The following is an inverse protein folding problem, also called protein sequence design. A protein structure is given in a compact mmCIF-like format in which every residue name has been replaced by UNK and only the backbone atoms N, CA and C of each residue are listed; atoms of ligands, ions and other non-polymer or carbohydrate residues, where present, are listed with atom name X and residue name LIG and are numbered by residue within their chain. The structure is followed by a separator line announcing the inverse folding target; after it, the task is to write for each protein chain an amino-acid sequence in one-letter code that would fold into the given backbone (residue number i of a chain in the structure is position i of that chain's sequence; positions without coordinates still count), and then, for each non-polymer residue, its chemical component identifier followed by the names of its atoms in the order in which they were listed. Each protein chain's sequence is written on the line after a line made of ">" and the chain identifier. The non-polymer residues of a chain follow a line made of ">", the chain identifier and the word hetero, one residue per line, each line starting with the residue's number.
data_IF_273995708396
#
_entry.id   IF_273995708396
#
_cell.length_a   1.000
_cell.length_b   1.000
_cell.length_c   1.000
_cell.angle_alpha   90.00
_cell.angle_beta   90.00
_cell.angle_gamma   90.00
#
_symmetry.space_group_name_H-M   'P 1'
#
loop_
_entity.id
_entity.type
_entity.pdbx_description
1 polymer ?
#
# COMPACT_ATOMS: atom_id res chain seq x y z
N UNK A 1 -1.64 14.56 27.69
CA UNK A 1 -1.47 13.60 26.17
C UNK A 1 -3.13 14.34 25.28
N UNK A 2 -2.50 15.22 24.65
CA UNK A 2 -3.12 15.33 23.49
C UNK A 2 -3.64 14.67 22.95
N UNK A 3 -5.12 13.95 22.87
CA UNK A 3 -5.56 12.42 21.91
C UNK A 3 -5.54 13.32 20.46
N UNK A 4 -5.03 12.76 19.05
CA UNK A 4 -4.88 13.49 18.07
C UNK A 4 -6.73 13.42 17.20
N UNK A 5 -7.40 12.86 17.61
CA UNK A 5 -8.63 12.02 17.25
C UNK A 5 -9.51 12.22 18.43
N UNK A 6 -10.65 12.48 18.67
CA UNK A 6 -11.60 11.79 19.12
C UNK A 6 -13.00 10.66 18.89
N UNK A 7 -13.84 10.43 19.95
CA UNK A 7 -15.05 9.52 19.87
C UNK A 7 -15.61 10.15 18.81
N UNK A 8 -16.27 9.01 17.49
CA UNK A 8 -16.63 9.98 17.02
C UNK A 8 -15.97 9.96 15.60
N UNK A 9 -14.76 10.03 15.45
CA UNK A 9 -14.15 10.49 14.43
C UNK A 9 -14.41 9.82 13.63
N UNK A 10 -14.51 9.71 12.07
CA UNK A 10 -14.25 9.25 10.83
C UNK A 10 -12.92 9.22 10.36
N UNK A 11 -12.05 8.20 10.34
CA UNK A 11 -10.71 7.78 10.17
C UNK A 11 -10.38 6.92 9.38
N UNK A 12 -8.88 6.50 9.55
CA UNK A 12 -9.11 5.68 8.21
C UNK A 12 -7.41 4.70 9.04
N UNK A 13 -7.54 3.58 8.80
CA UNK A 13 -6.77 2.55 9.60
C UNK A 13 -5.81 1.90 8.27
N UNK A 14 -4.08 2.75 8.47
CA UNK A 14 -3.65 1.49 7.47
C UNK A 14 -2.95 0.43 8.43
N UNK A 15 -2.48 0.29 7.83
CA UNK A 15 -1.19 -1.43 8.21
C UNK A 15 0.07 -0.82 7.34
N UNK A 16 -0.13 0.04 6.53
CA UNK A 16 1.24 0.41 5.37
C UNK A 16 2.31 1.63 6.74
N UNK A 17 3.48 1.16 6.33
CA UNK A 17 4.31 1.71 7.62
C UNK A 17 4.21 3.37 7.11
N UNK A 18 4.80 4.29 7.81
CA UNK A 18 4.81 5.99 7.95
C UNK A 18 5.44 6.16 6.69
N UNK A 19 6.79 5.39 6.78
CA UNK A 19 7.56 5.90 5.69
C UNK A 19 6.95 5.74 3.83
N UNK A 20 6.14 5.04 4.27
CA UNK A 20 5.31 4.38 2.53
C UNK A 20 4.66 5.65 2.29
N UNK A 21 5.29 6.11 1.13
CA UNK A 21 3.91 7.34 -0.04
C UNK A 21 2.48 7.49 0.84
N UNK A 22 2.46 8.65 0.93
CA UNK A 22 1.00 9.50 1.38
C UNK A 22 -0.23 9.10 0.92
N UNK A 23 -0.23 8.96 -0.64
CA UNK A 23 -1.68 8.61 -1.17
C UNK A 23 -1.85 7.31 -1.11
N UNK A 24 -0.53 6.25 -1.02
CA UNK A 24 -0.78 4.77 -1.01
C UNK A 24 -1.08 4.35 0.28
N UNK A 25 -0.72 5.15 0.84
CA UNK A 25 -1.40 4.97 2.74
C UNK A 25 -3.05 5.52 3.20
N UNK A 26 -3.05 6.71 2.45
CA UNK A 26 -4.63 6.76 2.30
C UNK A 26 -5.44 6.02 1.53
N UNK A 27 -4.78 5.33 0.26
CA UNK A 27 -5.87 4.62 -0.35
C UNK A 27 -5.57 3.25 -0.39
N UNK A 28 -5.32 2.85 0.02
CA UNK A 28 -4.65 1.37 0.91
C UNK A 28 -5.39 1.16 2.44
N UNK A 29 -5.48 1.63 3.22
CA UNK A 29 -6.40 2.16 4.53
C UNK A 29 -8.16 1.79 4.53
N UNK A 30 -8.20 1.28 5.64
CA UNK A 30 -9.86 1.58 5.78
C UNK A 30 -10.82 2.01 6.13
N UNK A 31 -11.53 2.47 6.11
CA UNK A 31 -12.87 4.15 6.87
C UNK A 31 -13.12 2.69 8.00
N UNK A 32 -12.63 4.12 8.72
CA UNK A 32 -13.38 3.71 10.39
C UNK A 32 -14.02 4.66 11.31
N UNK A 33 -14.46 4.05 12.66
CA UNK A 33 -14.76 5.26 13.44
C UNK A 33 -14.15 5.24 14.66
N UNK A 34 -13.94 6.11 15.37
CA UNK A 34 -13.49 5.77 17.22
C UNK A 34 -14.12 5.92 17.71
N UNK A 35 -14.51 4.52 18.89
CA UNK A 35 -15.64 4.19 19.25
C UNK A 35 -14.90 4.60 20.95
N UNK A 36 -13.63 4.77 21.29
CA UNK A 36 -13.00 4.58 22.13
C UNK A 36 -11.79 4.94 22.14
N UNK A 37 -11.11 5.57 23.15
CA UNK A 37 -9.92 5.99 23.47
C UNK A 37 -9.33 5.63 25.01
N UNK A 38 -8.15 4.41 25.44
CA UNK A 38 -7.95 4.28 26.11
C UNK A 38 -6.32 4.39 26.33
N UNK A 39 -5.74 3.80 27.62
CA UNK A 39 -4.60 3.97 27.58
C UNK A 39 -3.27 2.74 26.49
N UNK A 40 -4.03 1.86 26.19
CA UNK A 40 -3.87 1.13 25.11
C UNK A 40 -3.64 1.52 23.00
N UNK A 41 -4.36 2.87 23.35
CA UNK A 41 -4.78 3.46 22.09
C UNK A 41 -6.24 3.54 21.78
N UNK A 42 -6.47 3.66 20.47
CA UNK A 42 -7.79 4.09 19.64
C UNK A 42 -8.93 2.50 19.42
N UNK A 43 -10.01 2.69 20.39
CA UNK A 43 -10.78 1.28 19.52
C UNK A 43 -11.79 1.60 18.59
N UNK A 44 -11.90 1.46 17.41
CA UNK A 44 -12.47 1.67 16.21
C UNK A 44 -12.95 0.20 15.62
N UNK A 45 -14.22 1.02 14.55
CA UNK A 45 -15.16 0.07 14.37
C UNK A 45 -14.72 0.57 12.47
N UNK A 46 -14.85 -0.88 11.79
CA UNK A 46 -14.54 -0.67 9.97
C UNK A 46 -15.99 -0.47 9.81
N UNK A 47 -16.19 0.76 8.86
CA UNK A 47 -17.31 0.72 8.48
C UNK A 47 -17.75 -0.02 7.17
N UNK A 48 -16.86 -1.12 6.40
CA UNK A 48 -17.73 -2.10 5.72
C UNK A 48 -17.71 -3.53 6.72
N UNK A 49 -17.72 -3.97 7.24
CA UNK A 49 -17.67 -5.01 8.03
C UNK A 49 -18.18 -4.82 9.44
N UNK A 50 -18.21 -3.99 10.14
CA UNK A 50 -18.45 -3.46 11.52
C UNK A 50 -17.75 -4.38 12.70
N UNK A 51 -16.51 -4.96 12.05
CA UNK A 51 -15.50 -5.50 13.00
C UNK A 51 -14.99 -3.99 14.12
N UNK A 52 -14.44 -4.34 15.23
CA UNK A 52 -13.81 -4.08 15.84
C UNK A 52 -12.69 -4.29 16.36
N UNK A 53 -11.35 -3.18 16.53
CA UNK A 53 -10.41 -3.76 16.68
C UNK A 53 -9.48 -2.59 17.43
N UNK A 54 -8.31 -2.75 18.17
CA UNK A 54 -7.40 -1.99 18.98
C UNK A 54 -6.67 -1.14 17.91
N UNK A 55 -6.32 -0.50 17.88
CA UNK A 55 -5.19 0.10 16.80
C UNK A 55 -4.38 1.49 17.58
N UNK A 56 -2.73 1.45 17.43
CA UNK A 56 -2.14 2.51 17.58
C UNK A 56 -2.53 4.05 17.14
N UNK A 57 -2.25 5.03 17.50
CA UNK A 57 -2.35 6.66 17.17
C UNK A 57 -1.70 6.32 15.60
N UNK A 58 -0.55 5.74 15.32
CA UNK A 58 0.80 5.66 14.25
C UNK A 58 -0.60 5.33 13.18
N UNK A 59 -1.14 4.25 13.48
CA UNK A 59 -1.67 3.48 12.32
C UNK A 59 -3.20 4.35 11.65
N UNK A 60 -3.76 5.38 12.55
CA UNK A 60 -4.90 6.06 12.08
C UNK A 60 -4.25 7.40 11.51
N UNK A 61 -5.33 7.85 10.51
CA UNK A 61 -5.20 8.54 9.32
C UNK A 61 -6.29 9.66 9.69
N UNK A 62 -6.13 10.82 9.03
CA UNK A 62 -7.39 11.80 9.05
C UNK A 62 -8.37 11.15 7.45
N UNK A 63 -9.40 11.66 7.46
CA UNK A 63 -9.97 10.68 6.60
C UNK A 63 -9.94 12.29 5.16
N UNK A 64 -9.08 12.58 4.30
CA UNK A 64 -8.62 13.50 3.82
C UNK A 64 -8.52 13.17 2.10
N UNK A 65 -9.15 13.63 1.31
CA UNK A 65 -8.65 13.49 0.41
C UNK A 65 -7.08 13.70 -0.12
N UNK A 66 -6.66 12.35 -0.93
CA UNK A 66 -5.81 12.44 -1.56
C UNK A 66 -5.57 12.82 -3.00
N UNK A 67 -4.45 13.10 -3.72
CA UNK A 67 -4.06 13.62 -5.03
C UNK A 67 -3.44 12.04 -5.10
N UNK A 68 -3.92 11.28 -5.78
CA UNK A 68 -3.42 10.04 -6.26
C UNK A 68 -2.88 10.07 -7.48
N UNK A 69 -1.94 9.29 -7.87
CA UNK A 69 -1.05 9.55 -9.39
C UNK A 69 -2.31 9.19 -10.17
N UNK A 70 -2.39 9.45 -11.62
CA UNK A 70 -3.56 9.36 -12.55
C UNK A 70 -3.26 7.54 -12.75
N UNK A 71 -2.01 7.27 -12.82
CA UNK A 71 -1.94 5.56 -13.15
C UNK A 71 -2.43 4.75 -12.59
N UNK A 72 -2.64 5.16 -11.30
CA UNK A 72 -3.32 4.34 -10.34
C UNK A 72 -4.91 4.30 -10.10
N UNK A 73 -5.50 3.63 -10.29
CA UNK A 73 -7.15 3.09 -9.90
C UNK A 73 -7.13 2.83 -8.40
N UNK A 74 -6.63 1.82 -7.71
CA UNK A 74 -6.80 1.38 -6.47
C UNK A 74 -5.36 1.01 -5.75
N UNK A 75 -5.60 0.74 -4.32
CA UNK A 75 -4.54 -0.20 -3.77
C UNK A 75 -4.93 -0.81 -2.41
N UNK A 76 -4.69 -1.67 -2.28
CA UNK A 76 -4.75 -2.05 -0.61
C UNK A 76 -3.48 -2.91 -0.20
N UNK A 77 -3.51 -2.78 1.01
CA UNK A 77 -2.34 -3.50 1.49
C UNK A 77 -2.82 -3.72 2.95
N UNK A 78 -1.64 -4.27 3.82
CA UNK A 78 -1.25 -5.31 4.90
C UNK A 78 0.29 -4.86 5.08
N UNK A 79 1.13 -6.08 6.29
CA UNK A 79 2.30 -5.57 6.92
C UNK A 79 2.86 -6.69 5.87
N UNK A 80 1.99 -7.74 4.91
CA UNK A 80 2.88 -8.67 4.32
C UNK A 80 2.46 -8.36 2.38
N UNK A 81 2.11 -7.80 2.25
CA UNK A 81 1.55 -7.67 0.69
C UNK A 81 1.17 -5.84 0.51
N UNK A 82 1.39 -5.06 -0.14
CA UNK A 82 0.90 -3.97 -1.13
C UNK A 82 0.01 -4.72 -2.32
N UNK A 83 -0.71 -4.02 -2.78
CA UNK A 83 -1.73 -4.26 -3.89
C UNK A 83 -1.67 -3.50 -4.56
N UNK A 84 -1.45 -3.00 -5.95
CA UNK A 84 -1.73 -1.38 -6.87
C UNK A 84 -2.26 -1.71 -7.78
N UNK A 85 -3.85 -1.13 -8.20
CA UNK A 85 -4.64 -1.49 -9.53
C UNK A 85 -3.99 -0.37 -10.34
N UNK A 86 -4.45 -0.64 -11.94
CA UNK A 86 -3.86 0.45 -12.59
C UNK A 86 -5.12 -0.39 -13.97
N UNK A 87 -6.33 0.81 -14.44
CA UNK A 87 -7.40 0.67 -15.21
C UNK A 87 -6.31 1.13 -16.61
N UNK A 88 -5.78 2.32 -16.96
CA UNK A 88 -4.88 2.66 -17.94
C UNK A 88 -3.62 3.18 -17.83
N UNK A 89 -2.58 2.49 -18.47
CA UNK A 89 -0.93 3.30 -17.57
C UNK A 89 -1.43 4.08 -18.64
N UNK A 90 -0.93 5.23 -17.77
CA UNK A 90 -0.52 6.77 -18.28
C UNK A 90 1.01 7.21 -18.10
N UNK A 91 1.93 6.35 -17.10
CA UNK A 91 3.08 6.08 -16.54
C UNK A 91 3.86 5.31 -17.92
N UNK A 92 5.65 5.87 -18.27
CA UNK A 92 6.27 4.40 -18.85
C UNK A 92 6.58 3.61 -18.05
N UNK A 93 6.77 2.65 -18.59
CA UNK A 93 6.89 1.44 -18.19
C UNK A 93 8.49 1.67 -16.99
N UNK A 94 9.40 2.14 -17.80
CA UNK A 94 10.57 2.54 -16.76
C UNK A 94 10.17 3.17 -15.75
N UNK A 95 9.72 4.34 -15.54
CA UNK A 95 9.29 5.62 -14.28
C UNK A 95 8.32 4.58 -13.35
N UNK A 96 7.57 3.29 -13.84
CA UNK A 96 6.88 2.81 -13.35
C UNK A 96 7.29 1.57 -12.47
N UNK A 97 8.55 0.71 -12.62
CA UNK A 97 9.15 -0.39 -12.64
C UNK A 97 10.13 0.73 -11.43
N UNK A 98 10.53 1.94 -12.00
CA UNK A 98 11.23 2.42 -11.07
C UNK A 98 10.41 3.20 -9.26
N UNK A 99 9.22 3.21 -9.66
CA UNK A 99 8.07 3.58 -8.37
C UNK A 99 7.67 2.82 -8.04
N UNK A 100 7.51 1.74 -8.38
CA UNK A 100 7.23 0.49 -7.92
C UNK A 100 8.73 -0.31 -6.89
N UNK A 101 9.60 -0.02 -7.33
CA UNK A 101 11.10 -0.58 -6.55
C UNK A 101 10.89 0.61 -5.57
N UNK A 102 10.78 2.11 -5.33
CA UNK A 102 10.65 2.84 -4.10
C UNK A 102 10.20 2.25 -3.38
N UNK A 103 8.13 1.92 -3.80
CA UNK A 103 7.70 1.39 -2.79
C UNK A 103 7.91 0.23 -1.85
N UNK A 104 8.07 -0.71 -2.98
CA UNK A 104 8.84 -1.72 -1.70
C UNK A 104 9.85 -1.61 -1.16
N UNK A 105 10.53 -0.49 -1.33
CA UNK A 105 12.09 -0.43 -0.40
C UNK A 105 12.07 0.48 0.98
N UNK A 106 10.94 1.54 0.33
CA UNK A 106 10.41 1.73 1.84
C UNK A 106 9.83 1.17 3.54
N UNK A 107 9.06 -0.43 2.61
CA UNK A 107 8.55 -1.33 3.72
C UNK A 107 9.89 -2.02 4.30
N UNK A 108 10.94 -1.74 3.89
CA UNK A 108 12.34 -2.42 4.66
C UNK A 108 12.27 -1.82 5.93
N UNK A 109 12.50 -0.41 6.20
CA UNK A 109 12.50 0.49 6.93
C UNK A 109 12.10 0.33 8.05
N UNK A 110 10.78 -0.60 8.31
CA UNK A 110 10.03 -0.72 9.50
C UNK A 110 10.06 -2.17 9.99
N UNK A 111 9.89 -3.33 9.05
CA UNK A 111 10.11 -4.68 9.56
C UNK A 111 10.80 -5.10 10.66
N UNK A 112 10.62 -5.04 11.80
CA UNK A 112 11.39 -5.86 12.87
C UNK A 112 11.85 -7.25 12.91
N UNK A 113 11.54 -7.90 11.46
CA UNK A 113 11.58 -9.34 11.66
C UNK A 113 11.77 -9.89 9.30
N UNK A 114 12.68 -10.40 9.54
CA UNK A 114 13.63 -11.14 8.12
C UNK A 114 11.59 -11.79 7.59
N UNK A 115 10.92 -10.78 7.23
CA UNK A 115 9.50 -11.23 6.32
C UNK A 115 9.65 -10.81 4.97
N UNK A 116 9.47 -11.57 4.03
CA UNK A 116 9.24 -11.28 2.53
C UNK A 116 7.70 -10.94 2.21
N UNK A 117 8.22 -9.52 1.96
CA UNK A 117 7.40 -8.29 1.29
C UNK A 117 6.83 -8.48 0.34
N UNK A 118 5.79 -8.40 -0.41
CA UNK A 118 5.03 -8.36 -2.00
C UNK A 118 4.61 -7.32 -2.28
N UNK A 119 4.80 -6.85 -3.38
CA UNK A 119 4.25 -5.52 -3.86
C UNK A 119 3.90 -6.27 -5.23
N UNK A 120 2.26 -6.12 -5.71
CA UNK A 120 1.60 -6.27 -6.96
C UNK A 120 1.29 -5.40 -6.97
N UNK A 121 1.32 -5.34 -8.47
CA UNK A 121 1.14 -4.35 -9.94
C UNK A 121 0.17 -5.04 -10.54
N UNK A 122 -1.35 -4.50 -11.00
CA UNK A 122 -1.97 -5.05 -12.24
C UNK A 122 -2.29 -3.99 -12.49
N UNK A 123 -2.17 -4.33 -14.11
CA UNK A 123 -2.69 -3.29 -15.55
C UNK A 123 -3.77 -4.07 -16.06
N UNK A 124 -5.04 -3.13 -16.13
CA UNK A 124 -5.85 -3.79 -17.29
C UNK A 124 -5.25 -3.25 -18.92
N UNK A 125 -5.13 -2.05 -19.41
CA UNK A 125 -4.67 -2.03 -20.05
C UNK A 125 -3.26 -1.29 -20.45
N UNK A 126 -1.95 -1.75 -20.49
CA UNK A 126 -2.22 -2.95 -21.34
C UNK A 126 -2.14 -4.19 -20.31
N UNK A 127 -2.66 -5.22 -20.29
CA UNK A 127 -2.75 -6.37 -19.77
C UNK A 127 -1.34 -6.46 -18.98
N UNK A 128 -1.15 -6.10 -17.65
CA UNK A 128 0.02 -6.88 -16.59
C UNK A 128 0.17 -7.47 -15.52
N UNK A 129 0.80 -8.55 -15.05
CA UNK A 129 0.47 -8.78 -13.56
C UNK A 129 2.05 -8.68 -13.15
N UNK A 130 2.65 -7.64 -12.52
CA UNK A 130 3.84 -7.84 -11.73
C UNK A 130 3.82 -7.48 -10.65
N UNK A 131 4.77 -9.04 -9.83
CA UNK A 131 5.11 -8.96 -8.49
C UNK A 131 6.61 -8.42 -8.41
N UNK A 132 7.12 -7.90 -7.11
CA UNK A 132 8.48 -7.59 -6.49
C UNK A 132 8.18 -8.11 -5.09
N UNK A 133 9.37 -8.80 -4.80
CA UNK A 133 9.50 -9.28 -3.45
C UNK A 133 10.66 -8.87 -3.04
N UNK A 134 10.45 -8.44 -1.76
CA UNK A 134 11.72 -7.79 -1.23
C UNK A 134 11.57 -8.47 0.07
N UNK A 135 13.02 -9.92 0.42
CA UNK A 135 13.81 -9.69 1.61
C UNK A 135 15.10 -9.17 2.04
N UNK A 136 16.07 -9.57 1.14
CA UNK A 136 16.87 -8.38 1.05
C UNK A 136 17.64 -8.02 -0.03
N UNK A 137 16.96 -8.31 -1.14
CA UNK A 137 17.07 -7.70 -2.40
C UNK A 137 15.83 -7.90 -3.21
N UNK A 138 15.21 -6.58 -4.09
CA UNK A 138 13.85 -6.17 -4.97
C UNK A 138 14.40 -7.86 -5.97
N UNK A 139 13.43 -8.65 -6.18
CA UNK A 139 13.35 -9.46 -7.03
C UNK A 139 11.94 -9.13 -8.18
N UNK A 140 11.95 -9.33 -9.47
CA UNK A 140 10.93 -9.21 -9.97
C UNK A 140 10.54 -10.02 -10.67
N UNK A 141 8.78 -10.15 -10.82
CA UNK A 141 8.57 -11.50 -11.00
C UNK A 141 6.91 -10.80 -12.10
N UNK A 142 7.15 -12.18 -13.28
CA UNK A 142 5.89 -11.66 -14.53
C UNK A 142 5.34 -12.83 -14.01
N UNK A 143 3.91 -12.67 -13.73
CA UNK A 143 2.92 -13.41 -14.31
C UNK A 143 3.45 -15.07 -12.91
N UNK A 144 4.20 -14.84 -11.61
CA UNK A 144 5.22 -15.41 -10.82
C UNK A 144 6.05 -15.68 -11.35
N UNK A 145 6.98 -15.58 -12.35
CA UNK A 145 7.81 -16.24 -12.98
C UNK A 145 9.41 -14.98 -12.67
N UNK A 146 10.40 -15.29 -11.58
CA UNK A 146 11.28 -14.54 -11.37
C UNK A 146 11.54 -13.75 -12.71
N UNK A 147 12.44 -12.50 -13.21
CA UNK A 147 12.43 -12.18 -14.24
C UNK A 147 13.94 -10.59 -13.83
N UNK A 148 14.68 -10.98 -14.25
CA UNK A 148 15.65 -9.25 -14.62
C UNK A 148 14.67 -8.27 -14.82
N UNK A 149 15.08 -6.77 -14.37
CA UNK A 149 14.21 -5.93 -14.66
C UNK A 149 14.59 -5.39 -15.83
N UNK A 150 15.64 -5.16 -16.76
CA UNK A 150 15.66 -4.71 -18.01
C UNK A 150 14.78 -5.76 -18.95
N UNK A 151 14.79 -7.54 -18.47
CA UNK A 151 13.80 -8.15 -19.10
C UNK A 151 12.57 -7.61 -19.25
N UNK A 152 12.03 -7.17 -18.23
CA UNK A 152 10.85 -6.98 -17.52
C UNK A 152 10.01 -5.77 -18.58
N UNK A 153 11.31 -4.95 -18.53
CA UNK A 153 11.12 -3.70 -19.48
C UNK A 153 10.93 -4.07 -20.67
N UNK A 154 11.40 -4.91 -21.50
CA UNK A 154 11.62 -5.39 -22.75
C UNK A 154 10.20 -6.15 -23.02
N UNK A 155 9.71 -6.62 -21.87
CA UNK A 155 8.48 -7.38 -22.16
C UNK A 155 7.29 -6.39 -21.97
N UNK A 156 7.39 -6.07 -21.32
CA UNK A 156 6.05 -4.48 -21.20
C UNK A 156 6.34 -3.31 -22.19
N UNK A 157 7.19 -3.08 -23.09
CA UNK A 157 7.24 -2.61 -23.87
C UNK A 157 7.14 -2.72 -25.05
N UNK A 158 6.72 -4.31 -25.75
CA UNK A 158 6.19 -5.10 -26.43
C UNK A 158 4.74 -5.70 -26.43
N UNK A 159 3.85 -4.79 -25.31
CA UNK A 159 2.62 -5.10 -24.93
C UNK A 159 1.90 -4.10 -25.68
#
# INVERSE_FOLDING_TARGET
>A
MSNAYQIGDKVRVTYLCPSQRAWLRQLAAFDAEVLDINESGYDVQYEHNRARLSAGEERLLPRKSVSTPDWVTNAWGDYEAISIRSRSLTISFEALLSELEHIIREEKASLKRDCVVKLRFFSEQPVSDITLELNKRVVFRWYHRPIKRSELLVKLNNL
#
